data_IF_940331461639
#
_entry.id   IF_940331461639
#
_cell.length_a   1.000
_cell.length_b   1.000
_cell.length_c   1.000
_cell.angle_alpha   90.00
_cell.angle_beta   90.00
_cell.angle_gamma   90.00
#
_symmetry.space_group_name_H-M   'P 1'
#
loop_
_entity.id
_entity.type
_entity.pdbx_description
1 polymer ?
#
# COMPACT_ATOMS: atom_id res chain seq x y z
N UNK A 1 16.09 -0.75 -15.07
CA UNK A 1 13.92 -0.68 -14.77
C UNK A 1 13.57 -1.87 -13.45
N UNK A 2 14.15 -0.89 -12.55
CA UNK A 2 13.88 -1.01 -11.30
C UNK A 2 11.90 -1.42 -11.38
N UNK A 3 10.81 -2.25 -10.63
CA UNK A 3 9.80 -2.53 -10.79
C UNK A 3 9.27 -2.84 -8.87
N UNK A 4 8.17 -1.99 -8.92
CA UNK A 4 7.16 -1.63 -7.78
C UNK A 4 6.93 -3.30 -7.15
N UNK A 5 7.07 -2.93 -5.65
CA UNK A 5 7.36 -4.79 -4.84
C UNK A 5 5.54 -5.17 -5.41
N UNK A 6 5.64 -6.75 -5.03
CA UNK A 6 4.10 -7.03 -5.32
C UNK A 6 3.27 -6.88 -4.00
N UNK A 7 2.51 -6.84 -4.41
CA UNK A 7 0.99 -6.75 -3.33
C UNK A 7 1.48 -7.86 -2.03
N UNK A 8 1.88 -8.90 -2.20
CA UNK A 8 2.02 -9.54 -1.32
C UNK A 8 3.45 -9.26 0.07
N UNK A 9 4.03 -8.65 -0.57
CA UNK A 9 5.42 -8.01 0.23
C UNK A 9 4.94 -6.63 0.90
N UNK A 10 3.53 -6.35 0.46
CA UNK A 10 3.12 -5.13 1.04
C UNK A 10 3.82 -3.71 0.94
N UNK A 11 2.64 -2.82 1.63
CA UNK A 11 3.43 -1.54 1.73
C UNK A 11 4.30 -1.24 2.31
N UNK A 12 5.15 -2.26 3.17
CA UNK A 12 6.37 -1.98 3.94
C UNK A 12 7.93 -2.14 2.74
N UNK A 13 7.52 -3.27 1.84
CA UNK A 13 8.26 -2.91 0.60
C UNK A 13 8.58 -1.92 -0.21
N UNK A 14 7.91 -1.28 0.04
CA UNK A 14 8.17 0.34 -0.70
C UNK A 14 8.99 1.56 0.02
N UNK A 15 9.21 1.32 1.49
CA UNK A 15 10.09 1.73 2.33
C UNK A 15 11.36 1.25 2.78
N UNK A 16 10.90 -0.09 2.97
CA UNK A 16 11.72 -1.33 3.41
C UNK A 16 12.78 -1.64 2.23
N UNK A 17 13.53 -2.15 1.91
CA UNK A 17 14.20 -2.77 0.58
C UNK A 17 13.57 -4.42 0.96
N UNK A 18 13.12 -5.03 0.57
CA UNK A 18 12.50 -6.88 1.10
C UNK A 18 13.85 -7.15 0.32
N UNK A 19 14.02 -8.11 1.04
CA UNK A 19 15.06 -9.07 1.02
C UNK A 19 14.99 -10.17 -0.18
N UNK A 20 14.10 -10.80 -0.71
CA UNK A 20 13.83 -11.47 -1.91
C UNK A 20 13.55 -10.52 -3.33
N UNK A 21 13.41 -8.83 -3.13
CA UNK A 21 13.16 -8.48 -5.05
C UNK A 21 14.57 -7.69 -4.91
N UNK A 22 15.58 -8.62 -6.07
CA UNK A 22 16.63 -8.02 -7.10
C UNK A 22 16.54 -7.06 -8.08
N UNK A 23 14.78 -6.63 -8.20
CA UNK A 23 14.82 -5.52 -8.82
C UNK A 23 14.02 -4.07 -8.13
N UNK A 24 14.19 -4.19 -7.22
CA UNK A 24 13.40 -3.02 -6.30
C UNK A 24 14.67 -2.12 -6.24
N UNK A 25 13.62 -0.56 -6.43
CA UNK A 25 14.43 0.33 -7.32
C UNK A 25 14.56 1.60 -6.24
N UNK A 26 14.78 1.80 -5.07
CA UNK A 26 15.08 2.13 -4.10
C UNK A 26 13.56 2.82 -3.47
N UNK A 27 14.16 3.30 -2.59
CA UNK A 27 12.47 4.14 -1.50
C UNK A 27 11.91 4.52 -2.41
N UNK A 28 10.70 3.90 -2.50
CA UNK A 28 9.42 4.60 -3.07
C UNK A 28 8.86 5.82 -2.69
N UNK A 29 8.73 5.74 -0.83
CA UNK A 29 8.30 6.59 -0.02
C UNK A 29 9.62 7.13 0.70
N UNK A 30 9.55 8.49 0.53
CA UNK A 30 10.55 9.53 1.73
C UNK A 30 10.53 9.21 3.18
N UNK A 31 9.22 8.73 3.45
CA UNK A 31 8.82 8.67 4.88
C UNK A 31 8.09 7.29 5.08
N UNK A 32 8.34 7.00 6.63
CA UNK A 32 7.83 5.67 6.44
C UNK A 32 6.45 5.88 6.71
N UNK A 33 6.17 5.03 6.05
CA UNK A 33 3.99 5.49 5.80
C UNK A 33 3.36 5.08 7.23
N UNK A 34 2.85 6.33 7.22
CA UNK A 34 2.13 6.47 8.99
C UNK A 34 0.86 4.98 8.21
N UNK A 35 0.49 4.77 9.75
CA UNK A 35 -0.92 4.02 9.57
C UNK A 35 -2.05 4.93 9.18
N UNK A 36 -3.11 4.02 8.87
CA UNK A 36 -4.42 4.78 8.40
C UNK A 36 -4.76 5.69 9.44
N UNK A 37 -5.78 6.49 9.55
CA UNK A 37 -7.04 7.43 10.66
C UNK A 37 -7.18 6.41 11.53
N UNK A 38 -7.01 4.92 11.95
CA UNK A 38 -8.49 3.84 12.72
C UNK A 38 -6.58 2.99 12.88
N UNK A 39 -5.18 3.25 12.65
CA UNK A 39 -4.51 2.64 13.17
C UNK A 39 -4.11 1.33 12.41
N UNK A 40 -4.50 0.89 11.61
CA UNK A 40 -4.24 -0.03 10.57
C UNK A 40 -3.18 0.45 10.14
N UNK A 41 -2.53 -0.57 8.83
CA UNK A 41 -1.51 -0.61 8.15
C UNK A 41 -2.13 -0.61 6.82
N UNK A 42 -2.01 0.36 5.41
CA UNK A 42 -2.41 0.36 4.43
C UNK A 42 -2.42 -0.61 3.64
N UNK A 43 -3.55 -1.08 2.65
CA UNK A 43 -3.42 -2.38 1.84
C UNK A 43 -2.64 -1.69 0.63
N UNK A 44 -1.34 -2.50 0.04
CA UNK A 44 -0.72 -1.98 -1.24
C UNK A 44 -1.14 -3.35 -2.15
N UNK A 45 -1.26 -2.73 -3.57
CA UNK A 45 -1.74 -3.52 -4.84
C UNK A 45 -1.11 -3.13 -6.09
N UNK A 46 -0.26 -3.85 -6.45
CA UNK A 46 0.23 -4.11 -7.74
C UNK A 46 0.04 -5.45 -8.47
N UNK A 47 -0.94 -5.19 -9.97
CA UNK A 47 -0.34 -3.91 -10.35
C UNK A 47 -1.83 -3.07 -9.98
N UNK A 48 -2.09 -1.75 -10.08
CA UNK A 48 -3.08 -1.14 -9.19
C UNK A 48 -4.09 -1.00 -10.45
N UNK A 49 -5.26 -0.41 -10.40
CA UNK A 49 -6.71 -0.71 -11.31
C UNK A 49 -6.24 0.80 -12.05
N UNK A 50 -6.12 1.44 -11.58
CA UNK A 50 -5.87 2.65 -11.98
C UNK A 50 -4.46 3.20 -12.02
N UNK A 51 -3.56 3.09 -11.36
CA UNK A 51 -2.20 3.34 -12.01
C UNK A 51 -1.21 2.41 -11.68
N UNK A 52 0.14 2.54 -11.89
CA UNK A 52 1.27 1.17 -11.71
C UNK A 52 0.88 0.63 -10.13
N UNK A 53 0.37 1.34 -9.22
CA UNK A 53 -0.27 0.50 -7.90
C UNK A 53 -1.42 1.55 -7.58
N UNK A 54 -1.83 0.96 -6.49
CA UNK A 54 -3.11 1.43 -5.65
C UNK A 54 -2.42 1.27 -4.23
N UNK A 55 -2.87 2.38 -3.26
CA UNK A 55 -3.03 2.10 -1.78
C UNK A 55 -4.48 2.55 -1.52
N UNK A 56 -4.72 1.41 -0.62
CA UNK A 56 -6.01 1.32 -0.43
C UNK A 56 -6.44 0.66 1.15
N UNK A 57 -7.35 1.80 2.08
CA UNK A 57 -7.35 1.47 3.66
C UNK A 57 -8.79 0.72 3.27
N UNK A 58 -9.02 -0.52 4.26
CA UNK A 58 -10.48 -0.68 4.41
C UNK A 58 -11.14 0.23 5.74
N UNK A 59 -10.95 1.21 5.74
CA UNK A 59 -11.59 2.24 7.22
C UNK A 59 -11.37 1.49 8.67
N UNK A 60 -12.04 2.01 9.08
CA UNK A 60 -12.41 1.23 10.83
C UNK A 60 -12.60 -0.19 10.83
N UNK A 61 -13.31 -0.73 10.02
CA UNK A 61 -13.49 -2.16 10.13
C UNK A 61 -12.74 -2.84 9.50
N UNK A 62 -11.85 -2.41 8.49
CA UNK A 62 -10.63 -3.54 8.22
C UNK A 62 -11.30 -4.20 7.22
N UNK A 63 -12.60 -4.02 6.62
CA UNK A 63 -13.03 -4.96 5.40
C UNK A 63 -13.28 -4.32 4.21
N UNK A 64 -13.45 -4.60 3.08
CA UNK A 64 -13.95 -4.13 1.84
C UNK A 64 -15.23 -3.59 1.87
N UNK A 65 -15.53 -2.38 1.76
CA UNK A 65 -16.76 -2.07 1.49
C UNK A 65 -17.06 -0.64 2.53
N UNK A 66 -18.59 -0.66 3.16
CA UNK A 66 -18.49 -0.03 4.29
C UNK A 66 -18.76 1.20 3.54
N UNK A 67 -19.43 2.28 4.92
CA UNK A 67 -20.03 3.68 4.51
C UNK A 67 -19.39 4.42 5.30
N UNK A 68 -19.16 5.79 5.49
CA UNK A 68 -18.53 6.66 6.48
C UNK A 68 -17.52 6.41 6.92
N UNK A 69 -17.01 5.98 8.12
CA UNK A 69 -15.76 5.63 8.73
C UNK A 69 -15.55 4.46 7.97
N UNK A 70 -16.13 3.49 8.07
CA UNK A 70 -16.03 2.67 7.37
C UNK A 70 -15.56 2.28 5.76
N UNK A 71 -15.64 3.72 5.30
CA UNK A 71 -15.51 3.14 3.72
C UNK A 71 -14.18 3.03 3.42
N UNK A 72 -13.62 2.60 2.17
CA UNK A 72 -12.39 2.06 1.47
C UNK A 72 -11.93 3.40 0.68
N UNK A 73 -10.82 3.94 1.02
CA UNK A 73 -9.95 4.79 1.15
C UNK A 73 -9.13 4.33 -0.17
N UNK A 74 -8.37 5.05 -1.38
CA UNK A 74 -7.77 5.05 -2.19
C UNK A 74 -7.24 6.08 -2.40
N UNK A 75 -6.01 5.87 -3.31
CA UNK A 75 -5.11 7.01 -3.40
C UNK A 75 -5.54 7.57 -4.36
N UNK A 76 -6.95 7.31 -5.56
CA UNK A 76 -7.05 8.24 -6.41
C UNK A 76 -7.37 9.49 -6.42
#
# INVERSE_FOLDING_TARGET
TGRYPTTELGLAALVNRPPNEPKWNGPYLRKDVPLDPWGKAYVYKQPGERSDYDILSFGKDGQPGGTGENADITNH
#
